data_IF_816395840335
#
_entry.id   IF_816395840335
#
_cell.length_a   1.000
_cell.length_b   1.000
_cell.length_c   1.000
_cell.angle_alpha   90.00
_cell.angle_beta   90.00
_cell.angle_gamma   90.00
#
_symmetry.space_group_name_H-M   'P 1'
#
loop_
_entity.id
_entity.type
_entity.pdbx_description
1 polymer ?
#
# COMPACT_ATOMS: atom_id res chain seq x y z
N UNK A 1 -5.46 -0.29 -18.88
CA UNK A 1 -5.19 -1.07 -19.86
C UNK A 1 -4.75 -2.39 -18.81
N UNK A 2 -4.64 -3.82 -18.71
CA UNK A 2 -4.35 -4.81 -18.69
C UNK A 2 -3.34 -5.43 -19.57
N UNK A 3 -2.24 -5.40 -19.34
CA UNK A 3 -1.01 -5.77 -20.64
C UNK A 3 -0.51 -7.37 -19.69
N UNK A 4 -0.06 -8.32 -20.98
CA UNK A 4 0.81 -8.90 -20.93
C UNK A 4 2.00 -8.86 -19.92
N UNK A 5 2.54 -9.34 -18.56
CA UNK A 5 3.98 -9.18 -17.71
C UNK A 5 5.10 -8.93 -18.13
N UNK A 6 4.97 -9.75 -19.25
CA UNK A 6 6.06 -9.75 -20.19
C UNK A 6 6.23 -8.26 -21.13
N UNK A 7 5.68 -7.83 -21.39
CA UNK A 7 5.32 -6.25 -22.33
C UNK A 7 5.78 -5.53 -21.22
N UNK A 8 5.39 -5.68 -19.98
CA UNK A 8 5.63 -4.16 -18.82
C UNK A 8 6.62 -3.28 -18.43
N UNK A 9 8.16 -4.01 -18.80
CA UNK A 9 9.11 -2.99 -19.55
C UNK A 9 9.05 -2.12 -20.38
N UNK A 10 8.48 -2.92 -21.53
CA UNK A 10 8.49 -2.18 -22.88
C UNK A 10 7.38 -1.15 -22.90
N UNK A 11 5.94 -1.19 -21.91
CA UNK A 11 5.51 -0.39 -21.73
C UNK A 11 5.75 0.83 -21.13
N UNK A 12 6.12 0.51 -19.72
CA UNK A 12 6.65 1.73 -19.04
C UNK A 12 7.83 2.50 -19.89
N UNK A 13 8.88 1.61 -20.48
CA UNK A 13 10.01 2.80 -21.25
C UNK A 13 8.75 3.53 -22.36
N UNK A 14 7.94 2.90 -23.13
CA UNK A 14 7.04 3.67 -23.87
C UNK A 14 6.54 4.85 -23.38
N UNK A 15 6.27 4.96 -21.81
CA UNK A 15 5.52 5.72 -21.03
C UNK A 15 5.73 7.12 -21.02
N UNK A 16 7.37 6.46 -20.60
CA UNK A 16 8.41 7.42 -20.11
C UNK A 16 9.11 8.20 -21.57
N UNK A 17 9.26 7.57 -22.45
CA UNK A 17 9.91 8.25 -23.77
C UNK A 17 8.80 9.54 -24.38
N UNK A 18 7.72 8.72 -24.62
CA UNK A 18 6.32 8.80 -25.15
C UNK A 18 5.46 10.48 -24.11
N UNK A 19 5.93 10.96 -23.40
CA UNK A 19 5.79 11.60 -21.87
C UNK A 19 3.95 11.55 -22.20
N UNK A 20 3.70 9.71 -22.04
CA UNK A 20 2.13 9.67 -21.71
C UNK A 20 1.75 9.66 -20.28
N UNK A 21 0.19 9.73 -20.27
CA UNK A 21 -0.87 9.85 -19.10
C UNK A 21 -1.27 8.44 -19.71
N UNK A 22 -1.88 7.13 -18.46
CA UNK A 22 -2.28 6.26 -18.46
C UNK A 22 -2.51 5.50 -17.45
N UNK A 23 -3.58 4.86 -17.58
CA UNK A 23 -4.19 3.61 -16.12
C UNK A 23 -3.09 2.34 -16.69
N UNK A 24 -2.41 1.84 -16.10
CA UNK A 24 -2.03 0.73 -16.35
C UNK A 24 -2.53 -0.39 -15.08
N UNK A 25 -3.21 -1.41 -15.80
CA UNK A 25 -3.51 -2.39 -14.74
C UNK A 25 -2.13 -3.78 -14.68
N UNK A 26 -1.50 -3.64 -13.20
CA UNK A 26 -0.43 -4.35 -12.81
C UNK A 26 -0.63 -5.17 -11.65
N UNK A 27 0.22 -6.39 -11.59
CA UNK A 27 0.41 -6.64 -10.27
C UNK A 27 1.19 -5.81 -9.34
N UNK A 28 1.19 -5.82 -8.21
CA UNK A 28 1.74 -5.04 -6.99
C UNK A 28 3.27 -5.98 -6.16
N UNK A 29 4.05 -6.39 -7.45
CA UNK A 29 4.65 -7.29 -7.15
C UNK A 29 6.46 -6.89 -6.92
N UNK A 30 7.10 -6.53 -5.45
CA UNK A 30 8.09 -5.80 -4.99
C UNK A 30 9.16 -6.91 -6.11
N UNK A 31 9.25 -8.13 -6.22
CA UNK A 31 10.18 -8.86 -6.56
C UNK A 31 10.72 -8.65 -7.99
N UNK A 32 9.97 -8.24 -8.76
CA UNK A 32 10.24 -8.29 -10.04
C UNK A 32 11.30 -7.15 -10.39
N UNK A 33 12.06 -7.03 -11.75
CA UNK A 33 12.33 -5.87 -12.01
C UNK A 33 12.18 -4.75 -12.44
N UNK A 34 10.74 -4.93 -13.23
CA UNK A 34 9.94 -3.48 -13.55
C UNK A 34 8.99 -3.19 -12.64
N UNK A 35 9.20 -3.88 -11.10
CA UNK A 35 7.86 -3.22 -10.69
C UNK A 35 8.65 -1.51 -10.02
N UNK A 36 10.02 -1.77 -10.35
CA UNK A 36 10.77 -0.43 -9.52
C UNK A 36 10.15 0.64 -10.10
N UNK A 37 10.34 0.49 -11.51
CA UNK A 37 9.49 1.89 -12.38
C UNK A 37 8.26 1.91 -12.24
N UNK A 38 7.32 1.34 -11.49
CA UNK A 38 6.19 1.92 -11.37
C UNK A 38 5.66 2.76 -10.23
N UNK A 39 6.78 2.93 -8.91
CA UNK A 39 5.90 4.04 -8.60
C UNK A 39 6.42 5.35 -8.92
N UNK A 40 7.26 4.76 -9.68
CA UNK A 40 8.37 6.37 -10.05
C UNK A 40 7.91 6.93 -11.46
N UNK A 41 7.08 6.21 -11.89
CA UNK A 41 5.90 7.12 -13.14
C UNK A 41 4.76 7.09 -12.27
N UNK A 42 4.49 6.73 -11.04
CA UNK A 42 3.18 7.03 -10.41
C UNK A 42 2.75 8.90 -10.48
N UNK A 43 2.08 9.38 -10.60
CA UNK A 43 1.23 10.94 -10.07
C UNK A 43 0.36 10.40 -9.49
N UNK A 44 -0.17 9.60 -9.01
CA UNK A 44 -1.47 9.35 -8.01
C UNK A 44 -1.23 7.97 -7.49
N UNK A 45 -2.05 7.61 -6.40
CA UNK A 45 -1.87 6.91 -5.44
C UNK A 45 -2.47 5.02 -5.93
N UNK A 46 -1.94 4.21 -5.77
CA UNK A 46 -2.32 3.15 -6.91
C UNK A 46 -4.01 2.56 -6.12
N UNK A 47 -4.79 2.20 -6.74
CA UNK A 47 -5.65 1.50 -6.32
C UNK A 47 -5.80 0.36 -6.25
N UNK A 48 -5.96 -0.60 -5.03
CA UNK A 48 -5.97 -1.83 -5.11
C UNK A 48 -7.60 -2.02 -5.57
N UNK A 49 -7.65 -3.26 -6.95
CA UNK A 49 -8.75 -3.50 -7.38
C UNK A 49 -9.22 -4.54 -7.02
N UNK A 50 -10.92 -4.79 -6.47
CA UNK A 50 -11.27 -5.89 -5.56
C UNK A 50 -11.26 -7.08 -6.46
N UNK A 51 -11.06 -7.98 -5.21
CA UNK A 51 -11.17 -9.30 -5.70
C UNK A 51 -12.37 -9.97 -6.30
N UNK A 52 -12.66 -10.06 -7.51
CA UNK A 52 -13.50 -10.49 -8.38
C UNK A 52 -14.05 -11.12 -9.44
N UNK A 53 -14.22 -12.27 -9.10
CA UNK A 53 -14.10 -13.66 -10.52
C UNK A 53 -14.15 -13.00 -11.99
N UNK A 54 -14.69 -11.53 -12.28
CA UNK A 54 -15.28 -11.20 -13.65
C UNK A 54 -14.13 -10.07 -13.76
N UNK A 55 -13.11 -9.58 -12.91
CA UNK A 55 -12.31 -8.64 -13.02
C UNK A 55 -11.56 -8.32 -13.97
N UNK A 56 -11.02 -9.65 -14.69
CA UNK A 56 -10.23 -9.93 -15.62
C UNK A 56 -10.83 -11.14 -16.62
N UNK A 57 -11.73 -10.31 -17.12
CA UNK A 57 -12.62 -11.51 -18.21
C UNK A 57 -12.27 -10.67 -19.74
N UNK A 58 -12.23 -12.03 -20.72
CA UNK A 58 -11.87 -11.94 -21.98
C UNK A 58 -13.67 -12.15 -22.66
N UNK A 59 -13.09 -11.77 -23.95
CA UNK A 59 -14.53 -12.22 -24.97
C UNK A 59 -16.17 -11.79 -24.45
N UNK A 60 -15.90 -10.59 -23.95
CA UNK A 60 -17.14 -10.38 -23.20
C UNK A 60 -17.44 -11.08 -21.83
N UNK A 61 -16.53 -11.76 -20.71
CA UNK A 61 -17.50 -12.41 -20.02
C UNK A 61 -16.95 -13.57 -19.93
N UNK A 62 -16.95 -14.36 -21.45
CA UNK A 62 -16.87 -15.61 -21.70
C UNK A 62 -15.78 -16.69 -21.36
N UNK A 63 -14.68 -15.80 -20.89
CA UNK A 63 -13.15 -16.49 -20.63
C UNK A 63 -13.32 -15.42 -19.16
N UNK A 64 -13.40 -16.21 -17.97
CA UNK A 64 -12.30 -15.66 -17.09
C UNK A 64 -11.34 -15.90 -16.81
N UNK A 65 -10.46 -14.99 -16.06
CA UNK A 65 -9.05 -15.32 -15.30
C UNK A 65 -9.20 -16.49 -14.12
N UNK A 66 -8.38 -17.07 -13.92
CA UNK A 66 -8.36 -17.90 -13.09
C UNK A 66 -7.28 -17.47 -12.09
N UNK A 67 -7.01 -17.26 -10.92
CA UNK A 67 -5.76 -17.06 -9.95
C UNK A 67 -5.52 -15.94 -9.78
N UNK A 68 -7.11 -14.98 -9.80
CA UNK A 68 -6.71 -13.64 -9.54
C UNK A 68 -6.37 -13.13 -7.93
N UNK A 69 -6.77 -13.80 -7.06
CA UNK A 69 -6.21 -14.19 -5.58
C UNK A 69 -4.64 -13.73 -5.73
N UNK A 70 -4.06 -14.32 -6.37
CA UNK A 70 -2.49 -14.54 -6.33
C UNK A 70 -1.36 -12.92 -7.61
N UNK A 71 -2.69 -12.37 -7.96
CA UNK A 71 -2.31 -11.38 -8.81
C UNK A 71 -1.58 -9.68 -8.33
N UNK A 72 -2.75 -9.87 -7.05
CA UNK A 72 -3.02 -8.39 -6.26
C UNK A 72 -2.90 -7.35 -7.03
N UNK A 73 -3.88 -7.20 -8.05
CA UNK A 73 -3.79 -6.21 -8.91
C UNK A 73 -4.26 -4.77 -8.29
N UNK A 74 -3.37 -4.04 -9.18
CA UNK A 74 -3.52 -2.59 -8.74
C UNK A 74 -3.98 -1.82 -10.42
N UNK A 75 -4.85 -0.78 -9.96
CA UNK A 75 -4.83 0.52 -11.11
C UNK A 75 -3.84 1.63 -10.88
N UNK A 76 -2.71 1.37 -11.37
CA UNK A 76 -1.46 2.74 -11.33
C UNK A 76 -1.33 3.76 -12.65
N UNK A 77 -1.47 4.90 -11.98
CA UNK A 77 -2.21 5.97 -13.01
C UNK A 77 -0.44 6.71 -13.05
N UNK A 78 0.14 6.09 -14.36
CA UNK A 78 1.09 6.62 -14.90
C UNK A 78 1.43 8.16 -15.33
N UNK A 79 2.24 8.37 -15.46
CA UNK A 79 2.79 9.57 -16.13
C UNK A 79 4.23 9.61 -16.76
N UNK A 80 3.98 9.79 -17.79
CA UNK A 80 5.85 10.24 -18.08
C UNK A 80 6.15 11.68 -18.05
N UNK A 81 5.34 12.26 -17.49
CA UNK A 81 5.59 14.22 -17.72
C UNK A 81 5.87 14.27 -15.82
N UNK A 82 7.65 14.74 -16.27
CA UNK A 82 8.22 14.80 -14.81
C UNK A 82 7.27 15.95 -14.07
N UNK A 83 6.31 16.89 -14.15
CA UNK A 83 5.67 17.35 -13.50
C UNK A 83 4.59 16.97 -12.45
N UNK A 84 3.82 16.47 -13.38
CA UNK A 84 2.78 15.83 -13.26
C UNK A 84 3.44 14.51 -11.88
N UNK A 85 4.42 14.28 -11.74
CA UNK A 85 5.24 13.08 -11.02
C UNK A 85 5.59 13.56 -9.56
N UNK A 86 6.55 14.96 -10.12
CA UNK A 86 6.65 15.38 -8.81
C UNK A 86 5.62 16.51 -8.23
N UNK A 87 4.66 16.48 -8.65
CA UNK A 87 3.63 16.84 -7.81
C UNK A 87 3.15 15.90 -7.10
N UNK A 88 2.67 14.83 -7.38
CA UNK A 88 2.32 13.78 -6.43
C UNK A 88 3.73 13.44 -5.54
N UNK A 89 4.59 13.26 -5.76
CA UNK A 89 5.84 13.54 -4.92
C UNK A 89 5.94 14.42 -3.94
N UNK A 90 5.62 15.51 -3.98
CA UNK A 90 5.57 16.81 -3.03
C UNK A 90 4.58 17.27 -2.45
N UNK A 91 3.25 17.07 -3.33
CA UNK A 91 2.28 16.38 -2.00
C UNK A 91 2.12 15.55 -1.10
N UNK A 92 3.44 15.55 -0.29
CA UNK A 92 3.71 14.98 0.91
C UNK A 92 1.99 15.75 2.08
N UNK A 93 1.25 14.61 2.30
CA UNK A 93 0.20 15.40 3.66
C UNK A 93 0.94 16.65 4.05
N UNK A 94 1.04 17.27 4.11
CA UNK A 94 1.28 18.51 5.23
C UNK A 94 0.42 18.23 6.78
N UNK A 95 0.73 17.15 7.26
CA UNK A 95 0.09 17.11 8.35
C UNK A 95 0.50 18.94 9.55
N UNK A 96 -0.42 19.54 9.06
CA UNK A 96 -0.44 21.18 9.90
C UNK A 96 -0.66 20.47 11.36
N UNK A 97 0.41 20.10 12.16
CA UNK A 97 -0.32 20.78 13.89
C UNK A 97 -0.40 22.25 13.66
N UNK A 98 -1.38 22.06 15.10
CA UNK A 98 -1.99 23.21 15.50
C UNK A 98 -2.14 24.49 15.06
N UNK A 99 -3.83 24.85 14.88
CA UNK A 99 -3.78 25.58 15.02
C UNK A 99 -5.84 25.66 15.89
N UNK A 100 -5.01 24.79 17.33
CA UNK A 100 -6.02 25.01 18.78
C UNK A 100 -5.95 26.08 19.09
N UNK A 101 -6.34 27.71 18.72
CA UNK A 101 -5.96 28.62 19.72
C UNK A 101 -7.43 29.70 19.68
N UNK A 102 -7.90 29.44 19.93
CA UNK A 102 -9.15 31.18 20.65
C UNK A 102 -10.06 30.48 19.75
N UNK A 103 -11.33 29.87 20.02
CA UNK A 103 -12.52 30.56 20.50
C UNK A 103 -13.25 30.34 22.11
N UNK A 104 -12.52 31.52 22.55
CA UNK A 104 -12.98 32.44 23.49
C UNK A 104 -14.54 31.57 24.22
N UNK A 105 -14.27 30.91 25.31
CA UNK A 105 -15.80 30.61 25.68
C UNK A 105 -16.01 31.55 26.71
N UNK A 106 -16.42 32.98 25.76
CA UNK A 106 -16.74 33.93 26.80
C UNK A 106 -18.45 34.08 26.51
N UNK A 107 -19.40 33.56 27.55
CA UNK A 107 -20.82 34.30 27.98
C UNK A 107 -21.38 33.40 29.29
N UNK A 108 -21.12 34.06 30.48
CA UNK A 108 -22.16 34.05 31.67
C UNK A 108 -21.87 32.70 32.22
N UNK A 109 -21.37 32.62 33.77
CA UNK A 109 -22.12 32.93 35.04
C UNK A 109 -22.88 33.16 35.68
N UNK A 110 -24.19 33.98 36.05
CA UNK A 110 -24.23 32.76 37.47
C UNK A 110 -25.76 32.11 37.59
N UNK A 111 -25.85 31.10 38.45
CA UNK A 111 -26.19 31.60 39.98
C UNK A 111 -26.21 30.33 40.60
N UNK A 112 -26.29 30.41 41.83
CA UNK A 112 -26.02 29.67 43.23
C UNK A 112 -27.50 28.83 43.54
N UNK A 113 -27.27 27.73 44.11
CA UNK A 113 -28.12 26.92 45.05
C UNK A 113 -28.34 26.03 44.87
N UNK A 114 -28.05 24.47 45.71
CA UNK A 114 -28.40 24.27 46.77
C UNK A 114 -28.06 22.88 47.23
N UNK A 115 -26.63 22.74 48.19
CA UNK A 115 -26.77 21.71 49.58
C UNK A 115 -27.08 20.19 49.30
N UNK A 116 -25.90 19.61 50.42
CA UNK A 116 -26.11 18.38 51.14
C UNK A 116 -26.58 16.84 50.48
N UNK A 117 -25.47 15.70 50.71
CA UNK A 117 -24.63 15.67 51.49
C UNK A 117 -23.60 14.65 51.29
N UNK A 118 -22.67 15.02 51.91
CA UNK A 118 -21.55 13.44 52.53
C UNK A 118 -21.98 11.86 52.15
N UNK A 119 -20.68 11.60 52.14
CA UNK A 119 -19.76 10.06 52.26
C UNK A 119 -19.53 9.26 51.37
N UNK A 120 -18.57 8.63 50.62
CA UNK A 120 -17.42 8.08 51.56
C UNK A 120 -16.22 8.35 50.77
N UNK A 121 -15.28 7.76 51.39
CA UNK A 121 -14.18 7.90 51.15
C UNK A 121 -13.59 6.15 50.56
N UNK A 122 -13.31 6.06 49.27
CA UNK A 122 -12.28 4.51 49.14
C UNK A 122 -11.30 4.80 48.43
N UNK A 123 -9.99 4.47 48.98
CA UNK A 123 -8.17 4.55 48.65
C UNK A 123 -8.80 3.30 47.89
N UNK A 124 -7.84 3.25 46.81
CA UNK A 124 -7.42 1.78 46.06
C UNK A 124 -6.19 1.83 45.90
N UNK A 125 -4.99 1.24 46.52
CA UNK A 125 -3.86 1.02 46.38
C UNK A 125 -3.89 0.21 45.71
N UNK A 126 -3.00 -0.10 44.55
CA UNK A 126 -2.12 -1.10 43.36
C UNK A 126 -1.19 -0.78 42.64
N UNK A 127 -0.15 -1.64 43.67
CA UNK A 127 1.38 -1.97 42.96
C UNK A 127 1.31 -2.70 42.10
N UNK A 128 2.53 -3.03 41.62
CA UNK A 128 2.60 -3.90 40.66
C UNK A 128 2.55 -3.47 39.41
N UNK A 129 3.06 -3.17 38.33
CA UNK A 129 3.91 -4.01 37.39
C UNK A 129 4.99 -3.44 36.49
N UNK A 130 6.22 -3.66 37.58
CA UNK A 130 7.87 -3.70 36.42
C UNK A 130 8.77 -4.98 36.90
N UNK A 131 8.58 -5.90 35.99
CA UNK A 131 9.81 -7.03 35.85
C UNK A 131 9.81 -8.18 35.08
N UNK A 132 10.70 -7.90 34.52
CA UNK A 132 11.22 -8.55 33.06
C UNK A 132 11.54 -8.69 32.15
N UNK A 133 12.53 -7.94 31.48
CA UNK A 133 13.20 -8.40 30.60
C UNK A 133 13.54 -9.80 30.42
N UNK A 134 13.24 -10.76 29.69
CA UNK A 134 13.93 -11.46 28.77
C UNK A 134 13.77 -12.70 27.60
N UNK A 135 14.37 -12.58 26.23
CA UNK A 135 15.11 -13.60 25.39
C UNK A 135 13.84 -14.38 25.03
N UNK A 136 13.73 -14.15 23.58
CA UNK A 136 13.37 -15.51 22.65
C UNK A 136 13.91 -15.04 21.59
N UNK A 137 15.17 -15.22 20.65
CA UNK A 137 15.49 -15.27 19.87
C UNK A 137 14.92 -16.73 18.76
N UNK A 138 14.51 -16.93 17.35
CA UNK A 138 13.88 -18.00 16.85
C UNK A 138 15.25 -18.58 16.13
N UNK A 139 15.01 -19.83 15.90
CA UNK A 139 16.10 -20.25 15.26
C UNK A 139 16.62 -20.58 13.62
N UNK A 140 17.36 -19.85 13.60
CA UNK A 140 18.11 -20.34 11.87
C UNK A 140 18.11 -21.44 11.39
N UNK A 141 17.02 -21.61 10.05
CA UNK A 141 17.13 -22.79 9.28
C UNK A 141 17.88 -22.79 8.22
N UNK A 142 19.43 -23.55 8.15
CA UNK A 142 19.66 -22.76 6.52
C UNK A 142 18.94 -24.07 6.10
N UNK A 143 18.65 -23.58 4.66
CA UNK A 143 18.29 -24.65 3.70
C UNK A 143 19.78 -24.30 2.38
N UNK A 144 20.29 -25.84 2.40
CA UNK A 144 21.07 -25.80 1.33
C UNK A 144 20.95 -25.93 0.03
N UNK A 145 20.74 -25.12 -0.67
CA UNK A 145 20.54 -25.59 -2.43
C UNK A 145 22.16 -25.44 -3.05
N UNK A 146 22.30 -26.73 -3.25
CA UNK A 146 23.02 -26.67 -4.56
C UNK A 146 22.81 -28.07 -5.15
N UNK A 147 23.10 -28.95 -6.50
CA UNK A 147 23.68 -28.10 -7.15
C UNK A 147 23.23 -29.01 -8.43
N UNK A 148 22.72 -28.56 -9.81
CA UNK A 148 22.60 -29.03 -11.08
C UNK A 148 22.12 -30.43 -11.61
N UNK A 149 20.93 -30.19 -12.60
CA UNK A 149 21.13 -30.56 -14.14
C UNK A 149 20.14 -29.71 -14.80
N UNK A 150 20.57 -28.73 -15.93
CA UNK A 150 19.89 -28.58 -17.18
C UNK A 150 21.25 -28.30 -18.31
N UNK A 151 21.25 -28.85 -19.32
CA UNK A 151 20.12 -28.68 -20.48
C UNK A 151 20.00 -29.77 -21.87
N UNK A 152 19.00 -30.16 -22.31
CA UNK A 152 18.99 -30.00 -23.75
C UNK A 152 17.60 -29.65 -24.55
N UNK A 153 17.63 -28.62 -24.82
CA UNK A 153 17.18 -27.75 -25.48
C UNK A 153 17.20 -28.34 -27.09
N UNK A 154 16.01 -28.94 -27.79
CA UNK A 154 15.82 -29.67 -28.81
C UNK A 154 15.12 -28.45 -29.84
N UNK A 155 15.88 -27.44 -30.51
CA UNK A 155 14.65 -26.57 -31.42
C UNK A 155 14.63 -27.83 -32.92
N UNK A 156 13.27 -27.87 -33.39
CA UNK A 156 13.58 -28.53 -34.57
C UNK A 156 13.27 -27.72 -35.67
N UNK A 157 13.77 -27.24 -36.44
CA UNK A 157 13.66 -26.43 -38.10
C UNK A 157 12.91 -27.31 -39.61
N UNK A 158 12.01 -27.16 -39.88
CA UNK A 158 11.74 -27.84 -40.91
C UNK A 158 10.10 -27.34 -41.42
#
# INVERSE_FOLDING_TARGET
MFPPFRLLPKILHKIQRDLCKTILIAPAWPRQSWFTELPLLCCAKPLRLPLREDLLSQFKGRKLHQGLENLHLHAWLLSGIPSEREAFLTEKPSVSRDQSDNLQEQCMTPNVRHKMDEVEKSQFDTDDFEHALSSSDPPTTEMKFNTHDQPKSTYVTV
#
